data_IF_075502292729
#
_entry.id   IF_075502292729
#
_cell.length_a   1.000
_cell.length_b   1.000
_cell.length_c   1.000
_cell.angle_alpha   90.00
_cell.angle_beta   90.00
_cell.angle_gamma   90.00
#
_symmetry.space_group_name_H-M   'P 1'
#
loop_
_entity.id
_entity.type
_entity.pdbx_description
1 polymer ?
#
# COMPACT_ATOMS: atom_id res chain seq x y z
N UNK A 1 0.07 0.98 22.09
CA UNK A 1 -0.93 1.56 21.13
C UNK A 1 -0.55 0.65 19.94
N UNK A 2 -2.03 0.06 19.60
CA UNK A 2 -1.78 -0.79 17.86
C UNK A 2 -1.96 0.85 16.91
N UNK A 3 -0.85 0.44 16.11
CA UNK A 3 -1.43 1.86 14.90
C UNK A 3 -2.80 0.78 13.96
N UNK A 4 -3.52 1.81 13.42
CA UNK A 4 -4.43 1.04 12.26
C UNK A 4 -3.88 0.85 11.13
N UNK A 5 -4.21 -0.32 10.51
CA UNK A 5 -3.58 -0.91 9.37
C UNK A 5 -3.98 0.18 8.83
N UNK A 6 -3.14 0.58 7.37
CA UNK A 6 -3.35 2.14 6.74
C UNK A 6 -3.63 0.96 4.85
N UNK A 7 -4.10 1.39 4.35
CA UNK A 7 -4.05 1.15 2.81
C UNK A 7 -4.66 1.70 1.80
N UNK A 8 -3.86 1.85 0.65
CA UNK A 8 -3.95 2.36 -0.75
C UNK A 8 -4.21 1.91 -1.88
N UNK A 9 -4.49 2.42 -2.69
CA UNK A 9 -4.91 2.03 -4.47
C UNK A 9 -4.11 2.42 -4.99
N UNK A 10 -3.63 1.85 -5.53
CA UNK A 10 -2.44 2.11 -6.75
C UNK A 10 -2.80 2.53 -8.19
N UNK A 11 -3.03 3.67 -8.29
CA UNK A 11 -3.28 4.80 -9.37
C UNK A 11 -2.20 4.97 -10.67
N UNK A 12 -0.76 4.33 -10.79
CA UNK A 12 0.26 4.52 -11.20
C UNK A 12 1.05 3.51 -11.39
N UNK A 13 1.48 2.53 -12.22
CA UNK A 13 2.67 1.74 -12.02
C UNK A 13 3.53 1.59 -12.54
N UNK A 14 4.26 2.72 -13.36
CA UNK A 14 4.68 3.50 -14.38
C UNK A 14 6.12 2.77 -13.67
N UNK A 15 6.54 1.87 -14.71
CA UNK A 15 8.26 0.73 -14.69
C UNK A 15 7.62 -0.23 -13.75
N UNK A 16 6.79 -0.63 -13.04
CA UNK A 16 6.49 -1.43 -12.20
C UNK A 16 5.42 -2.12 -12.91
N UNK A 17 5.14 -2.58 -13.64
CA UNK A 17 3.76 -3.45 -13.87
C UNK A 17 3.75 -4.60 -13.67
N UNK A 18 5.15 -5.53 -13.17
CA UNK A 18 4.96 -7.14 -12.64
C UNK A 18 4.61 -6.80 -10.85
N UNK A 19 5.41 -5.73 -10.35
CA UNK A 19 5.13 -5.48 -9.20
C UNK A 19 3.87 -5.04 -8.51
N UNK A 20 3.28 -3.97 -9.65
CA UNK A 20 2.51 -3.11 -8.88
C UNK A 20 1.18 -3.19 -10.36
N UNK A 21 -0.46 -3.54 -9.54
CA UNK A 21 -1.12 -3.74 -10.17
C UNK A 21 -1.72 -2.23 -10.08
N UNK A 22 -2.75 -2.30 -11.80
CA UNK A 22 -3.66 -0.42 -11.47
C UNK A 22 -4.83 -1.02 -10.62
N UNK A 23 -5.53 -0.24 -10.05
CA UNK A 23 -6.72 0.08 -9.38
C UNK A 23 -6.61 -0.72 -8.13
N UNK A 24 -5.82 -1.61 -7.62
CA UNK A 24 -5.65 -2.54 -6.65
C UNK A 24 -5.63 -2.35 -5.58
N UNK A 25 -6.13 -2.58 -4.51
CA UNK A 25 -5.80 -2.34 -2.69
C UNK A 25 -3.99 -2.95 -2.53
N UNK A 26 -3.23 -1.97 -1.97
CA UNK A 26 -2.11 -2.58 -1.20
C UNK A 26 -2.00 -2.16 0.08
N UNK A 27 -1.70 -2.56 1.13
CA UNK A 27 -1.07 -2.46 2.69
C UNK A 27 0.30 -1.36 2.51
N UNK A 28 -0.03 -0.83 3.30
CA UNK A 28 0.84 0.38 3.64
C UNK A 28 1.26 0.21 5.03
N UNK A 29 2.78 -0.06 5.01
CA UNK A 29 3.78 0.14 5.99
C UNK A 29 3.87 1.45 6.31
N UNK A 30 3.58 1.79 7.77
CA UNK A 30 3.98 3.29 7.95
C UNK A 30 5.60 3.39 7.84
N UNK A 31 6.08 4.46 7.52
CA UNK A 31 7.76 4.76 7.45
C UNK A 31 7.84 6.45 7.30
N UNK A 32 8.35 7.28 8.29
CA UNK A 32 8.08 8.20 8.37
C UNK A 32 9.36 8.81 7.48
N UNK A 33 10.69 8.06 7.76
CA UNK A 33 11.36 8.67 6.37
C UNK A 33 10.87 8.37 4.86
N UNK A 34 10.08 7.37 4.77
CA UNK A 34 9.73 7.76 3.23
C UNK A 34 9.52 8.57 3.00
N UNK A 35 8.09 8.51 4.28
CA UNK A 35 7.01 9.75 3.72
C UNK A 35 7.85 11.34 4.04
N UNK A 36 8.81 11.19 4.06
CA UNK A 36 9.69 12.62 4.12
C UNK A 36 10.31 13.07 3.02
N UNK A 37 10.42 11.99 2.04
CA UNK A 37 11.01 11.87 0.49
C UNK A 37 9.66 11.81 -0.37
N UNK A 38 8.55 11.43 -0.08
CA UNK A 38 7.61 11.42 -1.15
C UNK A 38 7.34 9.75 -1.26
N UNK A 39 7.86 9.25 -0.30
CA UNK A 39 7.90 7.92 -0.82
C UNK A 39 7.20 7.24 0.18
N UNK A 40 6.34 6.15 -1.00
CA UNK A 40 5.68 5.36 0.74
C UNK A 40 6.05 4.04 0.51
N UNK A 41 6.27 3.15 1.79
CA UNK A 41 6.33 1.39 1.50
C UNK A 41 5.11 0.87 1.24
N UNK A 42 5.20 -0.27 0.33
CA UNK A 42 4.30 -1.12 0.29
C UNK A 42 4.43 -2.09 -0.25
N UNK A 43 3.24 -2.97 0.53
CA UNK A 43 3.74 -4.93 0.20
C UNK A 43 2.93 -5.21 -1.15
N UNK A 44 4.03 -5.50 -2.13
CA UNK A 44 3.92 -5.73 -3.15
C UNK A 44 2.94 -6.96 -3.62
N UNK A 45 3.21 -6.97 -4.88
CA UNK A 45 3.00 -8.46 -5.45
C UNK A 45 3.27 -9.58 -5.04
N UNK A 46 4.15 -9.39 -5.09
CA UNK A 46 5.09 -10.24 -4.30
C UNK A 46 5.48 -10.77 -3.19
N UNK A 47 4.45 -10.13 -2.29
CA UNK A 47 4.01 -10.03 -0.63
C UNK A 47 5.51 -9.64 -0.06
N UNK A 48 6.54 -8.66 -0.50
CA UNK A 48 7.31 -8.07 0.09
C UNK A 48 6.91 -6.26 0.00
N UNK A 49 8.25 -5.96 0.97
CA UNK A 49 7.91 -4.49 1.16
C UNK A 49 8.91 -3.56 0.18
N UNK A 50 8.35 -2.66 -0.09
CA UNK A 50 9.30 -1.92 -1.02
C UNK A 50 8.91 -0.60 -1.08
N UNK A 51 9.80 0.72 -1.72
CA UNK A 51 9.47 1.99 -1.29
C UNK A 51 9.57 2.12 -3.29
N UNK A 52 7.88 2.42 -3.69
CA UNK A 52 7.35 3.55 -4.55
C UNK A 52 7.02 5.12 -4.28
N UNK A 53 7.21 5.90 -4.67
CA UNK A 53 6.65 7.22 -5.10
C UNK A 53 5.29 7.15 -4.49
N UNK A 54 5.03 7.76 -4.12
CA UNK A 54 3.47 8.67 -2.68
C UNK A 54 2.13 8.52 -4.35
N UNK A 55 2.78 8.89 -5.34
CA UNK A 55 2.07 9.85 -6.51
C UNK A 55 1.58 8.22 -7.14
N UNK A 56 1.67 7.35 -6.81
CA UNK A 56 1.90 5.96 -7.48
C UNK A 56 -0.01 5.38 -6.86
N UNK A 57 -0.06 6.19 -5.18
CA UNK A 57 -0.99 5.63 -4.56
C UNK A 57 -2.00 6.77 -4.20
N UNK A 58 -2.86 6.42 -3.80
CA UNK A 58 -4.38 7.05 -3.16
C UNK A 58 -4.59 6.25 -1.69
N UNK A 59 -4.01 7.11 -0.14
CA UNK A 59 -4.71 6.53 0.58
C UNK A 59 -6.42 6.30 0.37
N UNK A 60 -7.17 5.19 0.66
CA UNK A 60 -8.30 4.64 1.03
C UNK A 60 -8.38 4.51 2.43
N UNK A 61 -9.63 4.16 3.15
CA UNK A 61 -10.49 3.88 4.26
C UNK A 61 -11.07 2.55 3.70
N UNK A 62 -11.10 1.61 4.73
CA UNK A 62 -11.37 0.38 4.27
C UNK A 62 -12.61 0.01 5.10
N UNK A 63 -13.91 -0.26 4.92
CA UNK A 63 -14.72 -0.75 6.14
C UNK A 63 -14.18 -1.90 6.94
N UNK A 64 -14.30 -2.20 8.18
CA UNK A 64 -13.47 -2.93 9.17
C UNK A 64 -13.86 -4.75 8.47
N UNK A 65 -14.96 -4.74 8.09
CA UNK A 65 -15.16 -5.67 7.38
C UNK A 65 -14.35 -6.48 6.26
N UNK A 66 -14.28 -5.03 5.44
CA UNK A 66 -13.39 -5.32 4.36
C UNK A 66 -11.62 -5.54 5.28
N UNK A 67 -11.38 -4.70 5.62
CA UNK A 67 -10.14 -4.53 6.11
C UNK A 67 -9.66 -6.38 7.24
N UNK A 68 -10.37 -6.58 7.67
CA UNK A 68 -10.32 -8.02 8.45
C UNK A 68 -10.42 -9.34 7.39
N UNK A 69 -11.13 -9.22 6.62
CA UNK A 69 -11.21 -10.06 5.04
C UNK A 69 -10.10 -9.77 4.47
N UNK A 70 -9.35 -8.63 4.50
CA UNK A 70 -7.98 -8.28 3.35
C UNK A 70 -6.83 -9.21 4.36
N UNK A 71 -7.15 -8.57 5.91
CA UNK A 71 -5.71 -9.16 6.15
C UNK A 71 -5.45 -10.77 6.35
N UNK A 72 -6.86 -11.59 6.52
CA UNK A 72 -6.86 -12.78 7.02
C UNK A 72 -6.22 -13.88 5.90
N UNK A 73 -6.14 -12.92 4.70
CA UNK A 73 -5.80 -13.78 3.47
C UNK A 73 -4.50 -13.63 3.28
N UNK A 74 -3.29 -13.26 4.44
CA UNK A 74 -2.67 -12.96 3.88
C UNK A 74 -2.02 -13.94 4.48
#
# INVERSE_FOLDING_TARGET
>A
MMEKPQFAICVKNENYPASLELWKVYRVLPDEKASRRNLVRIIDESGEDYLFSNSFFVSVELPQAVEAAYLSVE
#
